data_IF_187073457887
#
_entry.id   IF_187073457887
#
_cell.length_a   1.000
_cell.length_b   1.000
_cell.length_c   1.000
_cell.angle_alpha   90.00
_cell.angle_beta   90.00
_cell.angle_gamma   90.00
#
_symmetry.space_group_name_H-M   'P 1'
#
loop_
_entity.id
_entity.type
_entity.pdbx_description
1 polymer ?
#
# COMPACT_ATOMS: atom_id res chain seq x y z
N UNK A 1 25.69 0.20 -30.21
CA UNK A 1 24.23 -0.59 -29.16
C UNK A 1 23.70 0.38 -28.68
N UNK A 2 22.57 1.04 -28.87
CA UNK A 2 21.91 1.48 -27.96
C UNK A 2 21.03 0.33 -26.89
N UNK A 3 21.01 0.29 -25.55
CA UNK A 3 20.86 -0.48 -24.59
C UNK A 3 19.12 -0.07 -24.76
N UNK A 4 18.37 -1.48 -24.84
CA UNK A 4 16.97 -1.16 -24.80
C UNK A 4 16.77 -0.68 -23.51
N UNK A 5 16.54 0.16 -22.74
CA UNK A 5 15.60 0.19 -21.21
C UNK A 5 14.60 0.36 -21.21
N UNK A 6 13.95 -0.50 -22.02
CA UNK A 6 12.37 0.28 -21.94
C UNK A 6 11.76 -1.28 -21.20
N UNK A 7 12.56 -2.46 -21.54
CA UNK A 7 12.28 -3.47 -20.75
C UNK A 7 12.35 -3.80 -19.26
N UNK A 8 13.15 -3.04 -18.72
CA UNK A 8 13.46 -3.14 -17.18
C UNK A 8 12.88 -2.22 -16.03
N UNK A 9 11.87 -1.58 -17.00
CA UNK A 9 11.41 -0.19 -16.22
C UNK A 9 9.92 -0.18 -16.09
N UNK A 10 9.07 -1.56 -16.77
CA UNK A 10 8.14 -1.63 -17.02
C UNK A 10 7.41 -2.38 -15.82
N UNK A 11 7.92 -3.65 -15.23
CA UNK A 11 7.83 -4.23 -13.91
C UNK A 11 7.76 -3.49 -12.90
N UNK A 12 8.63 -2.61 -12.47
CA UNK A 12 8.87 -1.79 -10.88
C UNK A 12 7.74 -0.90 -10.85
N UNK A 13 6.45 -0.59 -11.67
CA UNK A 13 6.04 0.39 -11.35
C UNK A 13 4.76 0.48 -11.11
N UNK A 14 4.26 -1.26 -10.70
CA UNK A 14 2.80 -1.39 -10.29
C UNK A 14 3.27 -1.97 -8.76
N UNK A 15 2.13 -1.50 -8.10
CA UNK A 15 2.72 -2.08 -6.79
C UNK A 15 2.14 -3.91 -6.70
N UNK A 16 2.77 -4.61 -6.17
CA UNK A 16 2.25 -5.92 -6.27
C UNK A 16 1.30 -6.73 -5.77
N UNK A 17 0.95 -7.79 -6.37
CA UNK A 17 -0.58 -7.54 -5.26
C UNK A 17 -0.17 -8.57 -4.43
N UNK A 18 -0.84 -7.76 -3.18
CA UNK A 18 -0.78 -8.86 -2.13
C UNK A 18 -1.70 -9.62 -2.01
N UNK A 19 -1.36 -10.90 -1.31
CA UNK A 19 -2.05 -11.91 -1.09
C UNK A 19 -2.49 -12.54 -0.10
N UNK A 20 -3.27 -13.14 0.46
CA UNK A 20 -4.11 -13.54 2.04
C UNK A 20 -3.08 -14.36 2.26
N UNK A 21 -2.73 -14.69 4.05
CA UNK A 21 -2.21 -15.95 4.46
C UNK A 21 -2.53 -16.87 4.05
N UNK A 22 -3.86 -17.50 4.00
CA UNK A 22 -4.28 -18.77 4.30
C UNK A 22 -4.83 -18.61 2.58
N UNK A 23 -5.05 -19.97 2.07
CA UNK A 23 -5.71 -20.46 0.65
C UNK A 23 -7.21 -20.08 1.04
N UNK A 24 -7.86 -20.17 0.06
CA UNK A 24 -9.41 -19.88 -0.14
C UNK A 24 -9.71 -21.76 -0.27
N UNK A 25 -10.85 -21.52 0.08
CA UNK A 25 -12.14 -22.62 -0.41
C UNK A 25 -12.53 -22.34 -1.53
N UNK A 26 -12.10 -22.53 -2.70
CA UNK A 26 -12.27 -22.27 -3.93
C UNK A 26 -14.05 -23.04 -4.49
N UNK A 27 -13.95 -24.11 -3.54
CA UNK A 27 -15.45 -25.10 -4.41
C UNK A 27 -16.31 -25.12 -2.99
N UNK A 28 -16.29 -24.65 -2.15
CA UNK A 28 -17.37 -24.18 -1.02
C UNK A 28 -17.47 -22.88 -1.04
N UNK A 29 -17.20 -22.46 0.31
CA UNK A 29 -17.82 -20.84 1.42
C UNK A 29 -17.17 -20.15 0.25
N UNK A 30 -15.62 -20.19 -0.76
CA UNK A 30 -15.19 -18.98 -0.78
C UNK A 30 -14.19 -18.04 0.53
N UNK A 31 -14.59 -18.57 1.84
CA UNK A 31 -13.42 -17.89 2.94
C UNK A 31 -12.46 -18.91 2.37
N UNK A 32 -11.39 -17.97 3.95
CA UNK A 32 -10.40 -18.75 4.15
C UNK A 32 -10.11 -19.83 4.99
N UNK A 33 -9.37 -20.84 4.56
CA UNK A 33 -8.82 -22.04 4.75
C UNK A 33 -7.71 -21.82 6.11
N UNK A 34 -7.93 -21.43 7.39
CA UNK A 34 -6.97 -21.28 8.85
C UNK A 34 -6.12 -22.08 8.65
N UNK A 35 -4.85 -21.69 8.75
CA UNK A 35 -3.81 -22.81 8.95
C UNK A 35 -3.58 -23.48 7.69
N UNK A 36 -4.27 -22.96 6.45
CA UNK A 36 -3.49 -24.19 5.34
C UNK A 36 -3.46 -22.65 4.61
N UNK A 37 -1.32 -22.24 4.65
CA UNK A 37 -1.07 -21.40 4.43
C UNK A 37 -0.88 -21.22 3.01
N UNK A 38 -0.90 -20.09 2.52
CA UNK A 38 -0.90 -19.82 0.61
C UNK A 38 0.95 -20.57 0.18
N UNK A 39 1.47 -20.03 0.48
CA UNK A 39 3.07 -19.92 0.86
C UNK A 39 3.82 -19.85 1.82
N UNK A 40 4.74 -21.04 2.12
CA UNK A 40 5.92 -21.40 2.85
C UNK A 40 6.73 -20.31 3.57
N UNK A 41 6.53 -19.15 3.15
CA UNK A 41 7.72 -17.85 3.68
C UNK A 41 6.58 -17.32 4.81
N UNK A 42 4.81 -17.19 4.81
CA UNK A 42 4.33 -16.73 5.56
C UNK A 42 3.83 -17.97 6.51
N UNK A 43 4.44 -18.87 6.08
CA UNK A 43 4.15 -20.36 7.31
C UNK A 43 4.87 -20.48 7.58
N UNK A 44 6.12 -20.17 7.53
CA UNK A 44 7.42 -20.13 8.32
C UNK A 44 7.86 -18.79 9.41
N UNK A 45 7.25 -17.44 9.09
CA UNK A 45 7.30 -16.26 9.79
C UNK A 45 6.07 -15.99 10.40
N UNK A 46 5.07 -16.98 10.55
CA UNK A 46 3.83 -16.92 11.10
C UNK A 46 3.71 -16.24 12.65
N UNK A 47 4.74 -16.96 13.20
CA UNK A 47 5.21 -16.86 14.90
C UNK A 47 6.13 -15.40 15.22
N UNK A 48 6.71 -14.82 14.03
CA UNK A 48 7.14 -13.29 14.32
C UNK A 48 6.27 -12.38 14.21
N UNK A 49 7.28 -11.37 14.85
CA UNK A 49 6.05 -10.37 15.05
C UNK A 49 6.48 -9.80 13.58
N UNK A 50 4.78 -8.82 13.20
CA UNK A 50 4.59 -8.44 11.67
C UNK A 50 4.53 -7.32 12.24
N UNK A 51 4.60 -5.95 11.65
CA UNK A 51 3.76 -4.88 11.73
C UNK A 51 2.48 -4.66 11.24
N UNK A 52 1.28 -4.31 11.27
CA UNK A 52 0.30 -4.38 10.91
C UNK A 52 -0.37 -3.10 10.90
N UNK A 53 -0.66 -3.12 9.82
CA UNK A 53 -1.20 -1.59 9.36
C UNK A 53 -2.61 -1.36 8.98
N UNK A 54 -3.30 -0.49 9.16
CA UNK A 54 -4.97 -0.51 8.63
C UNK A 54 -5.34 -0.66 7.14
N UNK A 55 -5.61 -1.55 6.52
CA UNK A 55 -5.95 -1.19 5.15
C UNK A 55 -7.06 -0.26 4.51
N UNK A 56 -6.98 0.63 3.91
CA UNK A 56 -7.80 1.15 3.38
C UNK A 56 -8.50 1.27 2.28
N UNK A 57 -9.76 1.19 2.27
CA UNK A 57 -10.81 1.46 1.39
C UNK A 57 -10.73 2.50 0.18
N UNK A 58 -10.20 2.51 -0.84
CA UNK A 58 -10.12 2.88 -1.83
C UNK A 58 -9.63 2.58 -3.17
N UNK A 59 -8.95 3.59 -3.65
CA UNK A 59 -8.51 3.25 -4.74
C UNK A 59 -6.98 3.36 -4.95
N UNK A 60 -6.07 2.59 -5.38
CA UNK A 60 -4.72 2.06 -5.32
C UNK A 60 -3.93 3.55 -6.07
N UNK A 61 -2.76 4.25 -5.72
CA UNK A 61 -2.73 5.67 -6.39
C UNK A 61 -0.89 5.20 -6.36
N UNK A 62 -0.47 5.59 -7.49
CA UNK A 62 0.89 5.85 -7.51
C UNK A 62 1.48 7.46 -7.74
N UNK A 63 2.12 8.02 -7.06
CA UNK A 63 2.88 9.24 -7.29
C UNK A 63 3.89 8.87 -7.92
N UNK A 64 4.20 9.39 -8.98
CA UNK A 64 6.03 8.82 -9.75
C UNK A 64 6.35 9.98 -10.08
N UNK A 65 8.11 10.14 -9.38
CA UNK A 65 9.20 11.43 -9.68
C UNK A 65 9.70 10.30 -10.87
N UNK A 66 10.25 10.85 -11.67
CA UNK A 66 11.18 10.65 -12.91
C UNK A 66 12.71 10.84 -12.78
N UNK A 67 12.70 11.59 -11.56
CA UNK A 67 13.82 12.87 -11.80
C UNK A 67 13.31 13.83 -11.65
N UNK A 68 12.59 14.29 -12.73
CA UNK A 68 12.33 16.03 -12.82
C UNK A 68 10.89 16.24 -13.02
N UNK A 69 9.92 15.38 -13.27
CA UNK A 69 8.64 15.88 -13.18
C UNK A 69 8.01 15.02 -12.37
N UNK A 70 6.61 14.69 -11.74
CA UNK A 70 5.76 14.06 -11.47
C UNK A 70 4.58 13.47 -12.11
N UNK A 71 4.40 12.72 -11.72
CA UNK A 71 3.39 12.14 -12.46
C UNK A 71 2.52 11.42 -12.04
N UNK A 72 0.69 10.65 -12.31
CA UNK A 72 -0.11 9.99 -11.41
C UNK A 72 -0.29 8.83 -11.91
N UNK A 73 -0.40 7.61 -11.49
CA UNK A 73 -1.12 6.62 -12.10
C UNK A 73 -1.50 5.49 -11.12
N UNK A 74 -2.73 5.05 -11.44
CA UNK A 74 -4.11 3.85 -11.06
C UNK A 74 -3.01 2.49 -10.24
N UNK A 75 -3.63 1.76 -9.88
CA UNK A 75 -3.15 0.26 -9.68
C UNK A 75 -2.07 -0.22 -11.17
N UNK A 76 -3.12 -0.17 -12.02
CA UNK A 76 -1.99 -0.37 -13.72
C UNK A 76 -1.89 0.84 -14.55
N UNK A 77 -1.22 0.90 -15.32
CA UNK A 77 -0.80 1.95 -16.35
C UNK A 77 -2.33 2.49 -16.65
N UNK A 78 -3.06 1.23 -17.01
CA UNK A 78 -4.02 1.80 -17.90
C UNK A 78 -5.83 2.39 -16.58
N UNK A 79 -5.38 1.92 -15.48
CA UNK A 79 -6.81 2.85 -14.83
C UNK A 79 -6.57 3.93 -14.51
N UNK A 80 -7.67 4.19 -14.60
CA UNK A 80 -8.07 5.69 -14.76
C UNK A 80 -8.36 6.05 -13.02
N UNK A 81 -8.01 7.47 -12.75
CA UNK A 81 -7.98 7.75 -11.50
C UNK A 81 -9.69 9.09 -11.68
N UNK A 82 -10.10 8.58 -10.48
CA UNK A 82 -11.09 9.82 -10.65
C UNK A 82 -10.42 10.98 -10.79
N UNK A 83 -11.16 12.24 -11.31
CA UNK A 83 -11.02 13.64 -11.79
C UNK A 83 -11.20 14.05 -10.62
N UNK A 84 -11.68 14.17 -9.28
CA UNK A 84 -10.82 14.66 -8.08
C UNK A 84 -10.28 14.49 -7.56
N UNK A 85 -9.76 13.10 -7.69
CA UNK A 85 -8.67 12.29 -6.83
C UNK A 85 -6.98 13.41 -7.86
N UNK A 86 -7.51 13.30 -9.13
CA UNK A 86 -5.90 13.71 -9.69
C UNK A 86 -6.06 15.70 -8.90
N UNK A 87 -6.93 15.66 -9.11
CA UNK A 87 -7.20 17.29 -8.56
C UNK A 87 -6.51 17.24 -7.31
N UNK A 88 -6.79 16.54 -6.30
CA UNK A 88 -5.82 16.62 -5.21
C UNK A 88 -4.62 16.31 -5.14
N UNK A 89 -4.41 15.11 -5.91
CA UNK A 89 -2.57 14.76 -6.37
C UNK A 89 -2.22 15.87 -6.97
N UNK A 90 -2.29 16.62 -8.04
CA UNK A 90 -1.88 17.99 -8.19
C UNK A 90 -1.83 18.96 -7.23
N UNK A 91 -2.78 19.08 -6.01
CA UNK A 91 -2.51 19.88 -5.61
C UNK A 91 -1.44 19.47 -4.10
N UNK A 92 -1.29 18.58 -4.00
CA UNK A 92 -0.22 17.63 -3.15
C UNK A 92 1.14 17.58 -3.64
N UNK A 93 1.44 17.24 -4.93
CA UNK A 93 2.57 16.44 -5.28
C UNK A 93 2.75 17.87 -6.78
N UNK A 94 1.84 18.33 -7.29
CA UNK A 94 1.83 18.71 -8.45
C UNK A 94 2.61 20.13 -8.38
N UNK A 95 2.76 20.49 -9.43
CA UNK A 95 3.52 22.40 -9.48
C UNK A 95 5.28 22.45 -8.92
N UNK A 96 5.62 23.34 -9.27
CA UNK A 96 7.37 23.79 -9.09
C UNK A 96 7.49 23.98 -7.49
N UNK A 97 6.58 24.35 -7.02
CA UNK A 97 6.73 23.73 -5.15
C UNK A 97 7.05 22.94 -4.57
N UNK A 98 5.98 21.90 -4.96
CA UNK A 98 6.29 20.61 -4.62
C UNK A 98 7.25 19.65 -5.21
N UNK A 99 7.31 19.53 -6.55
CA UNK A 99 8.73 18.98 -7.42
C UNK A 99 9.75 19.32 -6.96
N UNK A 100 9.91 20.93 -6.16
CA UNK A 100 11.23 21.14 -5.17
C UNK A 100 11.46 20.43 -4.37
N UNK A 101 10.86 19.69 -3.34
CA UNK A 101 10.38 18.52 -2.49
C UNK A 101 11.39 17.47 -3.20
N UNK A 102 10.53 17.20 -3.81
CA UNK A 102 11.13 15.78 -5.00
C UNK A 102 12.49 16.06 -4.83
N UNK A 103 13.03 17.23 -5.56
CA UNK A 103 14.20 17.35 -6.37
C UNK A 103 15.07 17.09 -5.10
N UNK A 104 14.80 18.10 -3.98
CA UNK A 104 15.85 18.38 -2.89
C UNK A 104 15.74 17.28 -1.83
N UNK A 105 14.73 16.13 -1.76
CA UNK A 105 14.72 15.08 -1.31
C UNK A 105 15.42 13.34 -1.90
N UNK A 106 14.94 13.73 -3.22
CA UNK A 106 15.75 12.24 -3.89
C UNK A 106 16.31 12.93 -5.47
N UNK A 107 16.71 14.06 -5.36
CA UNK A 107 17.39 14.54 -6.53
C UNK A 107 16.77 13.96 -7.88
N UNK A 108 17.64 13.42 -8.45
CA UNK A 108 17.42 12.25 -9.96
C UNK A 108 16.60 11.21 -9.45
N UNK A 109 16.64 10.38 -8.70
CA UNK A 109 16.00 9.50 -8.08
C UNK A 109 14.83 9.35 -8.83
N UNK A 110 14.76 7.87 -9.42
CA UNK A 110 13.24 7.62 -9.31
C UNK A 110 12.59 7.37 -8.33
N UNK A 111 11.10 7.80 -7.90
CA UNK A 111 10.72 7.64 -6.85
C UNK A 111 9.05 7.36 -7.31
N UNK A 112 8.49 6.10 -6.56
CA UNK A 112 7.25 5.88 -6.50
C UNK A 112 6.78 5.80 -5.09
N UNK A 113 5.97 7.04 -4.96
CA UNK A 113 4.67 6.70 -3.17
C UNK A 113 3.54 5.86 -4.13
N UNK A 114 3.03 5.19 -2.77
CA UNK A 114 2.36 3.84 -3.08
C UNK A 114 1.32 4.22 -2.09
N UNK A 115 0.06 5.03 -2.26
CA UNK A 115 -0.52 5.38 -1.26
C UNK A 115 -2.13 4.41 -1.71
N UNK A 116 -3.04 4.96 -1.18
CA UNK A 116 -4.54 5.13 -1.23
C UNK A 116 -5.52 6.27 -1.64
N UNK A 117 -5.69 6.58 -2.91
CA UNK A 117 -6.57 7.57 -2.45
C UNK A 117 -7.85 7.34 -1.78
N UNK A 118 -8.42 8.53 -1.45
CA UNK A 118 -9.70 8.12 -0.32
C UNK A 118 -10.46 9.32 -0.28
N UNK A 119 -11.77 9.34 0.59
CA UNK A 119 -12.56 9.94 1.05
C UNK A 119 -13.40 10.07 0.19
N UNK A 120 -14.37 11.36 0.44
CA UNK A 120 -15.97 11.21 -0.31
C UNK A 120 -15.84 11.02 -1.51
N UNK A 121 -16.84 10.09 -2.54
CA UNK A 121 -16.49 9.71 -3.85
C UNK A 121 -15.90 8.49 -4.02
N UNK A 122 -14.97 8.06 -3.41
CA UNK A 122 -14.00 7.15 -3.86
C UNK A 122 -14.53 5.83 -2.98
N UNK A 123 -14.88 4.71 -3.08
CA UNK A 123 -15.61 3.61 -2.90
C UNK A 123 -16.49 4.13 -1.78
N UNK A 124 -16.46 3.53 -0.33
CA UNK A 124 -17.09 3.53 0.66
C UNK A 124 -16.37 5.09 1.43
N UNK A 125 -15.76 5.64 0.97
CA UNK A 125 -14.37 6.59 1.76
C UNK A 125 -15.05 8.12 2.22
N UNK A 126 -16.13 7.97 1.94
CA UNK A 126 -17.38 9.28 2.71
C UNK A 126 -17.46 8.58 4.17
N UNK A 127 -17.18 7.43 4.79
CA UNK A 127 -17.01 7.07 5.87
C UNK A 127 -15.58 7.31 6.67
N UNK A 128 -14.42 7.82 5.89
CA UNK A 128 -13.40 7.84 6.43
C UNK A 128 -12.93 9.49 6.59
N UNK A 129 -13.51 9.87 5.51
CA UNK A 129 -13.43 11.90 5.39
C UNK A 129 -14.35 12.44 4.33
N UNK A 130 -14.90 13.50 4.62
CA UNK A 130 -15.68 14.20 3.90
C UNK A 130 -15.63 14.72 2.71
N UNK A 131 -13.98 15.06 2.36
CA UNK A 131 -13.08 15.22 0.94
C UNK A 131 -12.28 13.98 0.63
N UNK A 132 -11.94 14.43 -0.39
CA UNK A 132 -11.26 13.34 -1.06
C UNK A 132 -9.41 13.73 -1.25
N UNK A 133 -8.99 12.70 -0.57
CA UNK A 133 -7.52 12.73 -0.53
C UNK A 133 -6.55 11.62 -0.73
N UNK A 134 -5.26 11.32 0.04
CA UNK A 134 -4.13 10.38 -0.33
C UNK A 134 -3.43 9.83 1.01
N UNK A 135 -3.36 8.65 0.72
CA UNK A 135 -2.70 8.29 2.60
C UNK A 135 -1.52 7.32 2.01
N UNK A 136 -0.66 7.49 2.21
CA UNK A 136 0.54 7.17 2.02
C UNK A 136 0.82 5.67 2.52
N UNK A 137 0.91 4.31 1.91
CA UNK A 137 1.49 2.95 2.37
C UNK A 137 2.83 2.70 2.33
N UNK A 138 3.28 3.19 1.20
CA UNK A 138 5.01 2.34 0.81
C UNK A 138 5.42 3.44 -0.11
N UNK A 139 6.61 3.44 -0.34
CA UNK A 139 7.30 4.39 -0.89
C UNK A 139 9.09 3.44 -1.82
N UNK A 140 8.93 3.66 -2.66
CA UNK A 140 10.03 3.02 -3.78
C UNK A 140 10.89 3.71 -3.83
N UNK A 141 12.30 3.75 -3.84
CA UNK A 141 13.35 4.21 -4.60
C UNK A 141 14.42 3.59 -5.50
N UNK A 142 14.74 3.59 -6.79
CA UNK A 142 15.60 3.25 -7.74
C UNK A 142 15.30 1.58 -7.38
N UNK A 143 13.97 1.07 -6.90
CA UNK A 143 13.59 -0.50 -7.31
C UNK A 143 13.57 -0.74 -5.57
N UNK A 144 14.34 -0.04 -4.98
CA UNK A 144 14.12 -0.51 -3.24
C UNK A 144 12.94 0.17 -2.53
N UNK A 145 12.70 -0.46 -1.50
CA UNK A 145 11.30 -0.22 -0.64
C UNK A 145 12.05 0.10 0.35
N UNK A 146 10.92 1.20 0.76
CA UNK A 146 11.54 2.18 2.07
C UNK A 146 11.60 1.29 3.92
N UNK A 147 12.06 1.72 4.63
CA UNK A 147 11.77 1.02 5.93
C UNK A 147 10.35 1.93 6.32
N UNK A 148 9.73 1.55 7.22
CA UNK A 148 8.62 2.82 8.03
C UNK A 148 8.77 3.96 8.26
N UNK A 149 9.48 4.06 9.12
CA UNK A 149 10.22 5.56 9.81
C UNK A 149 10.56 6.09 8.20
N UNK A 150 11.09 6.16 7.20
CA UNK A 150 11.69 6.52 5.81
C UNK A 150 10.37 7.33 5.20
N UNK A 151 9.61 6.30 5.50
CA UNK A 151 7.79 6.84 4.48
C UNK A 151 7.42 7.42 5.77
N UNK A 152 7.23 7.42 7.00
CA UNK A 152 7.16 8.86 7.73
C UNK A 152 7.46 9.79 7.80
N UNK A 153 8.85 10.07 7.23
CA UNK A 153 10.16 10.62 6.62
C UNK A 153 9.10 11.76 5.72
N UNK A 154 9.34 11.05 4.37
CA UNK A 154 8.49 11.30 2.98
C UNK A 154 7.18 11.86 3.91
N UNK A 155 6.34 11.29 4.28
CA UNK A 155 4.94 11.41 4.07
C UNK A 155 5.11 13.15 5.60
N UNK A 156 6.00 13.99 6.58
CA UNK A 156 6.45 14.61 6.67
C UNK A 156 6.77 16.01 5.67
N UNK A 157 7.38 15.74 4.81
CA UNK A 157 7.81 16.49 3.93
C UNK A 157 6.85 16.93 3.13
N UNK A 158 6.09 16.06 2.86
CA UNK A 158 4.72 16.13 2.13
C UNK A 158 3.44 16.76 2.76
N UNK A 159 3.53 16.81 3.86
CA UNK A 159 2.40 17.11 5.16
C UNK A 159 0.85 16.50 4.73
N UNK A 160 1.37 14.84 4.34
CA UNK A 160 0.36 14.34 3.83
C UNK A 160 0.51 12.86 5.18
N UNK A 161 -0.78 12.16 5.13
CA UNK A 161 -0.96 11.16 5.93
C UNK A 161 -0.36 9.69 5.90
N UNK A 162 -0.49 8.83 6.36
CA UNK A 162 0.48 7.30 6.16
C UNK A 162 -0.70 6.61 7.18
N UNK A 163 -0.95 5.30 6.49
CA UNK A 163 -1.61 4.49 7.17
C UNK A 163 -1.19 4.05 8.32
N UNK A 164 -2.29 3.91 9.22
CA UNK A 164 -2.28 3.47 10.73
C UNK A 164 -0.96 2.42 10.86
N UNK A 165 -0.59 2.32 12.27
CA UNK A 165 0.31 0.92 12.26
C UNK A 165 -0.96 0.86 13.61
N UNK A 166 -1.80 -0.36 13.52
CA UNK A 166 -2.57 -0.79 14.76
C UNK A 166 -1.83 -1.72 15.61
N UNK A 167 -0.67 -2.60 15.33
CA UNK A 167 -0.24 -3.13 16.24
C UNK A 167 1.11 -4.25 15.45
N UNK A 168 1.91 -4.24 16.53
CA UNK A 168 3.10 -5.47 15.92
C UNK A 168 2.46 -6.60 16.82
N UNK A 169 2.44 -7.80 16.15
CA UNK A 169 2.03 -9.05 16.24
C UNK A 169 2.09 -10.26 15.21
N UNK A 170 1.79 -11.25 15.74
CA UNK A 170 2.04 -12.42 14.61
C UNK A 170 0.73 -12.37 13.70
N UNK A 171 0.95 -13.52 12.41
CA UNK A 171 -0.10 -13.66 11.41
C UNK A 171 -1.46 -13.92 12.39
N UNK A 172 -1.63 -14.86 13.44
CA UNK A 172 -2.72 -15.42 13.96
C UNK A 172 -3.46 -14.16 15.11
N UNK A 173 -2.49 -13.37 15.75
CA UNK A 173 -3.38 -12.19 15.99
C UNK A 173 -3.94 -11.38 14.90
N UNK A 174 -3.39 -11.02 13.94
CA UNK A 174 -4.00 -10.20 12.79
C UNK A 174 -5.17 -10.59 12.31
N UNK A 175 -5.50 -12.24 12.31
CA UNK A 175 -6.59 -13.17 12.16
C UNK A 175 -7.72 -12.70 13.12
N UNK A 176 -7.56 -13.01 14.19
CA UNK A 176 -8.29 -12.88 15.29
C UNK A 176 -8.49 -11.14 15.76
N UNK A 177 -7.85 -10.40 15.42
CA UNK A 177 -8.25 -8.55 14.88
C UNK A 177 -8.96 -8.51 14.40
N UNK A 178 -9.38 -8.99 13.09
CA UNK A 178 -9.78 -8.63 11.83
C UNK A 178 -11.32 -9.57 12.18
N UNK A 179 -11.22 -10.52 12.57
CA UNK A 179 -12.67 -11.36 13.35
C UNK A 179 -13.38 -10.63 14.03
N UNK A 180 -13.22 -9.91 14.83
CA UNK A 180 -13.37 -9.03 15.50
C UNK A 180 -14.65 -7.91 15.22
N UNK A 181 -14.13 -7.38 14.09
CA UNK A 181 -14.96 -6.73 12.99
C UNK A 181 -14.30 -4.99 13.58
N UNK A 182 -13.83 -4.64 13.75
CA UNK A 182 -12.99 -3.54 14.50
C UNK A 182 -12.87 -2.50 13.66
N UNK A 183 -13.86 -1.18 13.97
CA UNK A 183 -13.71 0.08 13.59
C UNK A 183 -12.47 1.24 12.63
N UNK A 184 -12.71 1.31 11.60
CA UNK A 184 -11.46 1.98 11.16
C UNK A 184 -10.73 3.58 12.07
N UNK A 185 -9.38 3.44 12.44
CA UNK A 185 -8.78 3.77 13.37
C UNK A 185 -8.58 5.91 12.71
N UNK A 186 -8.98 5.87 11.23
CA UNK A 186 -8.82 7.13 10.75
C UNK A 186 -10.63 7.89 10.48
N UNK A 187 -11.67 6.93 10.11
CA UNK A 187 -13.10 7.78 10.35
C UNK A 187 -13.87 6.57 11.37
N UNK A 188 -15.12 7.03 10.42
CA UNK A 188 -16.52 6.26 11.42
C UNK A 188 -16.81 4.79 10.62
N UNK A 189 -16.03 4.51 9.38
CA UNK A 189 -16.07 3.07 8.95
C UNK A 189 -15.84 2.21 9.49
N UNK A 190 -16.54 0.79 9.42
CA UNK A 190 -15.53 -0.48 9.24
C UNK A 190 -14.09 -0.64 8.74
N UNK A 191 -13.12 -1.38 10.11
CA UNK A 191 -12.20 -1.37 9.05
C UNK A 191 -12.09 -2.66 7.89
N UNK A 192 -11.71 -2.27 6.79
CA UNK A 192 -11.57 -3.27 5.94
C UNK A 192 -10.73 -4.72 6.04
N UNK A 193 -9.60 -3.82 6.75
CA UNK A 193 -8.51 -5.02 7.22
C UNK A 193 -7.60 -4.66 7.57
N UNK A 194 -6.21 -5.50 7.52
CA UNK A 194 -5.31 -5.18 8.14
C UNK A 194 -4.28 -5.70 6.04
N UNK A 195 -2.70 -4.95 6.58
CA UNK A 195 -1.58 -5.43 5.78
C UNK A 195 -0.55 -5.38 6.54
N UNK A 196 0.03 -6.66 6.81
CA UNK A 196 0.83 -7.01 7.37
C UNK A 196 2.40 -6.83 6.61
N UNK A 197 3.65 -6.60 7.33
CA UNK A 197 5.35 -6.87 6.96
C UNK A 197 5.44 -7.20 7.70
N UNK A 198 6.42 -7.94 7.62
CA UNK A 198 7.74 -8.30 8.79
C UNK A 198 8.18 -6.70 9.26
N UNK A 199 8.95 -6.86 10.26
CA UNK A 199 9.29 -5.78 10.92
C UNK A 199 10.83 -5.28 9.77
N UNK A 200 11.02 -6.02 9.11
CA UNK A 200 12.06 -5.69 7.98
C UNK A 200 12.09 -6.19 7.16
N UNK A 201 12.20 -5.62 5.80
CA UNK A 201 11.92 -5.90 5.06
C UNK A 201 12.79 -7.48 4.24
N UNK A 202 11.47 -8.29 3.62
CA UNK A 202 12.05 -9.65 3.67
C UNK A 202 11.75 -9.96 2.00
N UNK A 203 12.12 -10.48 1.55
CA UNK A 203 12.27 -11.16 0.16
C UNK A 203 12.06 -12.69 0.00
N UNK A 204 11.05 -13.61 -0.76
CA UNK A 204 11.11 -15.16 -1.25
C UNK A 204 12.37 -15.29 -1.70
N UNK A 205 12.90 -16.63 -2.28
CA UNK A 205 13.74 -17.01 -2.89
C UNK A 205 13.67 -16.57 -4.80
N UNK A 206 12.58 -16.10 -4.74
CA UNK A 206 12.12 -15.35 -6.52
C UNK A 206 12.34 -14.08 -5.98
N UNK A 207 13.14 -13.49 -4.99
CA UNK A 207 12.71 -12.05 -4.71
C UNK A 207 11.47 -11.30 -4.86
N UNK A 208 10.66 -11.96 -4.40
CA UNK A 208 9.30 -11.21 -3.87
C UNK A 208 8.70 -10.95 -2.60
N UNK A 209 8.34 -9.82 -2.25
CA UNK A 209 8.56 -9.53 -1.26
C UNK A 209 7.91 -10.58 0.01
N UNK A 210 7.51 -10.41 1.22
CA UNK A 210 6.84 -10.91 1.81
C UNK A 210 5.95 -10.08 2.73
N UNK A 211 5.01 -10.32 1.90
CA UNK A 211 3.58 -8.98 2.67
C UNK A 211 2.41 -9.76 2.55
N UNK A 212 1.35 -9.82 3.24
CA UNK A 212 0.35 -10.35 3.29
C UNK A 212 -0.74 -9.44 4.22
N UNK A 213 -2.51 -9.59 3.48
CA UNK A 213 -3.24 -8.88 3.75
C UNK A 213 -4.33 -9.90 4.40
N UNK A 214 -5.18 -9.51 5.77
CA UNK A 214 -5.75 -10.19 6.42
C UNK A 214 -7.54 -9.02 6.72
N UNK A 215 -8.61 -10.04 5.69
CA UNK A 215 -9.86 -8.68 5.31
C UNK A 215 -11.16 -8.95 5.89
N UNK A 216 -11.38 -8.36 6.43
CA UNK A 216 -12.89 -8.91 7.80
C UNK A 216 -13.92 -9.77 6.75
N UNK A 217 -14.20 -8.93 5.18
CA UNK A 217 -15.07 -9.93 4.25
C UNK A 217 -14.66 -11.33 4.21
N UNK A 218 -13.36 -11.91 4.61
CA UNK A 218 -12.57 -13.41 4.36
C UNK A 218 -13.44 -14.10 5.60
N UNK A 219 -13.67 -13.32 6.58
CA UNK A 219 -14.08 -14.47 7.91
C UNK A 219 -15.69 -14.45 7.96
N UNK A 220 -16.42 -13.88 7.05
CA UNK A 220 -17.64 -13.26 7.20
C UNK A 220 -18.57 -13.90 6.48
#
# INVERSE_FOLDING_TARGET
KRLNLKGVMNNMREYEKIETPFKRDMNGTKKLIEGDFRNDSIAFLKNNEWMWTEKIDGTNTRVIWDGHNVSFAGHTDRAQLPNTLIAKLNELFGGNTNEEIFEQEFGEKQVILYGEGYGAGIQNGGTYRKDVSFILFDANIDGTYLSRQNIEDIAKAFNIDVVPIIFNGTVDEAVEYVKAKPQSTIGTAKMEGLVGKPLVELTDRRGKRIITKVKVCDFE
#
